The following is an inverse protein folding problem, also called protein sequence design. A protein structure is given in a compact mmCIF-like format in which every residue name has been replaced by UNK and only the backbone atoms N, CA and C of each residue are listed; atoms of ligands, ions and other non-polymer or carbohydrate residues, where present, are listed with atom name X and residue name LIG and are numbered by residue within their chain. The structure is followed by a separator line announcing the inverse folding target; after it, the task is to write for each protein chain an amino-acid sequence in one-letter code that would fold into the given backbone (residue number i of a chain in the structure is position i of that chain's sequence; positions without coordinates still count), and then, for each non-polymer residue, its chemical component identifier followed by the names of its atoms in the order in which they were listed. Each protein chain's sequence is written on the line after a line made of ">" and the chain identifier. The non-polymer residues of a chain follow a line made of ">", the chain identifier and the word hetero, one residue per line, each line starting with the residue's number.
data_IF_337994674996
#
_entry.id   IF_337994674996
#
_cell.length_a   1.000
_cell.length_b   1.000
_cell.length_c   1.000
_cell.angle_alpha   90.00
_cell.angle_beta   90.00
_cell.angle_gamma   90.00
#
_symmetry.space_group_name_H-M   'P 1'
#
loop_
_entity.id
_entity.type
_entity.pdbx_description
1 polymer ?
#
# COMPACT_ATOMS: atom_id res chain seq x y z
N UNK A 1 15.17 0.49 -5.54
CA UNK A 1 14.01 1.38 -5.36
C UNK A 1 15.11 2.25 -4.73
N UNK A 2 15.27 2.50 -3.53
CA UNK A 2 16.21 3.54 -2.94
C UNK A 2 17.03 3.88 -3.41
N UNK A 3 18.17 3.02 -3.86
CA UNK A 3 19.22 3.03 -5.14
C UNK A 3 18.47 4.32 -6.19
N UNK A 4 17.89 3.48 -6.84
CA UNK A 4 17.41 4.62 -7.66
C UNK A 4 16.87 6.43 -7.34
N UNK A 5 16.43 5.98 -6.08
CA UNK A 5 15.65 7.70 -5.70
C UNK A 5 17.27 8.58 -4.80
N UNK A 6 18.56 8.07 -5.59
CA UNK A 6 19.51 8.44 -4.80
C UNK A 6 19.78 8.38 -3.61
N UNK A 7 19.39 7.42 -2.72
CA UNK A 7 19.86 7.03 -0.87
C UNK A 7 20.96 5.80 -1.12
N UNK A 8 21.64 6.03 -0.82
CA UNK A 8 22.50 4.67 -0.66
C UNK A 8 22.20 4.17 -0.05
N UNK A 9 23.05 2.46 -0.11
CA UNK A 9 22.55 1.45 0.68
C UNK A 9 22.96 1.43 2.19
N UNK A 10 23.71 1.91 2.35
CA UNK A 10 24.48 2.29 3.58
C UNK A 10 24.05 3.42 4.56
N UNK A 11 23.11 4.07 3.88
CA UNK A 11 22.55 5.59 4.58
C UNK A 11 22.20 5.49 5.88
N UNK A 12 22.51 6.37 6.80
CA UNK A 12 21.66 6.03 8.13
C UNK A 12 20.26 7.52 7.26
N UNK A 13 19.25 7.25 7.30
CA UNK A 13 17.88 7.93 6.61
C UNK A 13 17.69 8.79 8.20
N UNK A 14 18.21 10.02 7.67
CA UNK A 14 17.36 11.14 8.72
C UNK A 14 15.44 11.34 8.35
N UNK A 15 15.17 11.03 8.56
CA UNK A 15 14.03 11.31 8.46
C UNK A 15 12.91 12.57 8.67
N UNK A 16 13.97 13.15 9.23
CA UNK A 16 13.88 14.88 9.57
C UNK A 16 14.38 15.55 8.74
N UNK A 17 15.12 15.25 7.92
CA UNK A 17 16.03 16.04 6.75
C UNK A 17 14.75 16.19 5.56
N UNK A 18 14.34 17.71 5.31
CA UNK A 18 13.92 17.64 3.90
C UNK A 18 14.13 16.96 2.69
N UNK A 19 15.75 16.81 2.81
CA UNK A 19 15.93 16.20 1.28
C UNK A 19 16.20 14.26 1.04
N UNK A 20 16.33 13.95 2.39
CA UNK A 20 15.56 12.59 2.42
C UNK A 20 14.25 13.01 2.61
N UNK A 21 13.51 13.06 3.01
CA UNK A 21 11.78 13.22 2.81
C UNK A 21 11.35 12.57 1.25
N UNK A 22 11.42 13.69 0.81
CA UNK A 22 11.51 13.77 -1.37
C UNK A 22 11.76 12.39 -1.74
N UNK A 23 13.19 12.12 -1.09
CA UNK A 23 13.53 10.80 -1.62
C UNK A 23 12.71 9.46 -1.49
N UNK A 24 12.36 9.47 -0.28
CA UNK A 24 11.66 8.53 0.25
C UNK A 24 10.45 8.40 -0.55
N UNK A 25 9.44 9.75 -0.54
CA UNK A 25 8.27 9.61 -1.09
C UNK A 25 8.39 8.74 -2.77
N UNK A 26 9.44 9.57 -3.53
CA UNK A 26 9.48 9.10 -4.72
C UNK A 26 9.89 7.86 -4.71
N UNK A 27 10.84 7.09 -3.57
CA UNK A 27 11.23 5.93 -3.85
C UNK A 27 9.64 4.83 -3.69
N UNK A 28 8.96 4.90 -2.67
CA UNK A 28 7.56 4.82 -2.33
C UNK A 28 6.82 4.65 -3.19
N UNK A 29 6.35 5.75 -3.84
CA UNK A 29 5.60 5.85 -5.08
C UNK A 29 6.28 4.82 -6.43
N UNK A 30 7.72 4.76 -6.27
CA UNK A 30 7.49 3.59 -7.53
C UNK A 30 7.50 2.33 -7.27
N UNK A 31 7.69 2.12 -6.09
CA UNK A 31 7.34 0.29 -5.27
C UNK A 31 5.59 0.12 -5.59
N UNK A 32 4.74 1.00 -5.44
CA UNK A 32 3.73 1.33 -5.34
C UNK A 32 2.89 1.58 -6.99
N UNK A 33 3.68 1.85 -7.68
CA UNK A 33 3.26 1.75 -9.21
C UNK A 33 4.02 0.32 -9.80
N UNK A 34 4.92 -0.08 -9.10
CA UNK A 34 5.06 -1.42 -9.86
C UNK A 34 4.62 -2.65 -8.70
N UNK A 35 4.55 -2.62 -8.08
CA UNK A 35 2.99 -3.29 -7.32
C UNK A 35 1.78 -3.04 -7.98
N UNK A 36 1.36 -2.04 -8.36
CA UNK A 36 0.21 -2.07 -9.33
C UNK A 36 0.34 -2.42 -10.72
N UNK A 37 1.52 -2.67 -10.98
CA UNK A 37 1.47 -2.86 -12.62
C UNK A 37 1.21 -4.55 -12.32
N UNK A 38 1.88 -4.79 -11.29
CA UNK A 38 2.04 -6.66 -10.95
C UNK A 38 1.01 -6.76 -10.84
N UNK A 39 -0.16 -6.73 -10.05
CA UNK A 39 -1.39 -6.85 -9.37
C UNK A 39 -2.46 -6.61 -10.63
N UNK A 40 -2.51 -5.89 -11.56
CA UNK A 40 -2.98 -5.64 -12.61
C UNK A 40 -2.79 -6.60 -13.43
N UNK A 41 -1.54 -7.06 -13.82
CA UNK A 41 -1.08 -8.00 -14.78
C UNK A 41 -2.02 -9.29 -14.27
N UNK A 42 -2.09 -9.64 -12.98
CA UNK A 42 -1.96 -10.81 -12.21
C UNK A 42 -3.83 -11.49 -12.93
N UNK A 43 -4.36 -10.01 -12.53
CA UNK A 43 -6.01 -9.77 -12.06
C UNK A 43 -6.79 -9.77 -13.93
N UNK A 44 -6.09 -9.20 -14.32
CA UNK A 44 -6.20 -9.66 -15.69
C UNK A 44 -6.83 -11.20 -16.28
N UNK A 45 -5.40 -11.94 -15.68
CA UNK A 45 -5.64 -13.50 -16.08
C UNK A 45 -6.72 -14.39 -15.28
N UNK A 46 -6.97 -13.69 -14.09
CA UNK A 46 -7.85 -14.31 -12.78
C UNK A 46 -9.07 -13.82 -13.86
N UNK A 47 -9.13 -12.65 -13.60
CA UNK A 47 -10.77 -12.18 -14.20
C UNK A 47 -11.26 -12.12 -15.30
N UNK A 48 -10.09 -12.08 -16.37
CA UNK A 48 -10.63 -12.37 -17.52
C UNK A 48 -11.65 -10.96 -18.54
N UNK A 49 -11.48 -9.83 -17.50
CA UNK A 49 -11.95 -8.96 -17.98
C UNK A 49 -13.07 -8.62 -17.85
N UNK A 50 -13.42 -9.35 -16.26
CA UNK A 50 -14.80 -9.18 -15.53
C UNK A 50 -15.37 -7.85 -14.65
N UNK A 51 -14.21 -7.60 -14.27
CA UNK A 51 -13.71 -6.88 -13.13
C UNK A 51 -13.16 -5.57 -13.51
N UNK A 52 -13.41 -4.59 -13.32
CA UNK A 52 -12.40 -3.03 -13.81
C UNK A 52 -11.79 -3.13 -12.37
N UNK A 53 -10.37 -3.18 -12.24
CA UNK A 53 -9.36 -2.41 -11.71
C UNK A 53 -8.82 -1.15 -11.37
N UNK A 54 -9.00 -0.58 -10.41
CA UNK A 54 -7.91 0.93 -9.94
C UNK A 54 -7.29 1.04 -8.76
N UNK A 55 -6.18 1.29 -8.90
CA UNK A 55 -5.00 1.40 -8.13
C UNK A 55 -5.73 3.27 -7.32
N UNK A 56 -5.69 3.21 -6.03
CA UNK A 56 -6.57 4.43 -5.47
C UNK A 56 -4.40 5.11 -5.39
N UNK A 57 -4.32 6.80 -5.52
CA UNK A 57 -3.13 7.63 -5.47
C UNK A 57 -2.79 7.04 -4.29
N UNK A 58 -1.11 6.88 -3.95
CA UNK A 58 -0.76 7.04 -3.30
C UNK A 58 -0.71 8.14 -2.10
N UNK A 59 -0.93 7.94 -0.83
CA UNK A 59 -1.08 9.17 -0.11
C UNK A 59 0.26 9.38 1.34
N UNK A 60 0.94 10.40 1.53
CA UNK A 60 1.59 10.30 2.65
C UNK A 60 0.93 10.31 3.80
N UNK A 61 1.70 9.30 4.34
CA UNK A 61 0.81 9.04 5.65
C UNK A 61 2.33 9.09 6.91
N UNK A 62 1.90 8.83 8.43
CA UNK A 62 3.50 8.62 9.19
C UNK A 62 2.36 7.22 9.80
N UNK A 63 3.55 6.02 9.71
CA UNK A 63 3.81 4.29 10.19
C UNK A 63 4.52 4.91 11.16
N UNK A 64 4.20 4.98 12.52
CA UNK A 64 4.72 5.14 13.84
C UNK A 64 6.06 6.37 14.01
N UNK A 65 7.03 6.41 13.60
CA UNK A 65 7.39 7.70 13.68
C UNK A 65 8.23 7.92 12.15
N UNK A 66 8.07 6.68 11.21
CA UNK A 66 8.52 6.77 9.64
C UNK A 66 7.60 7.54 8.80
N UNK A 67 8.12 7.83 7.77
CA UNK A 67 7.00 8.66 6.77
C UNK A 67 6.65 7.54 5.96
N UNK A 68 5.63 7.33 5.76
CA UNK A 68 4.93 6.19 4.39
C UNK A 68 4.53 6.39 3.81
N UNK A 69 3.52 5.63 2.81
CA UNK A 69 2.38 5.72 1.90
C UNK A 69 1.31 5.33 2.17
N UNK A 70 0.18 5.75 2.33
CA UNK A 70 -1.03 4.83 2.36
C UNK A 70 -1.64 4.64 0.85
N UNK A 71 -1.98 3.71 0.50
CA UNK A 71 -2.59 3.40 -1.15
C UNK A 71 -3.79 2.03 -1.07
N UNK A 72 -3.57 1.56 -2.26
CA UNK A 72 -4.88 0.20 -2.34
C UNK A 72 -5.18 0.32 -3.56
N UNK A 73 -6.24 -0.66 -4.01
CA UNK A 73 -6.57 -0.78 -4.96
C UNK A 73 -8.18 -1.45 -4.85
N UNK A 74 -9.00 -1.15 -5.90
CA UNK A 74 -10.69 -1.78 -6.03
C UNK A 74 -10.87 -2.49 -6.97
N UNK A 75 -11.51 -3.53 -7.13
CA UNK A 75 -12.40 -4.21 -8.37
C UNK A 75 -13.24 -4.53 -8.37
N UNK A 76 -13.45 -3.65 -9.33
CA UNK A 76 -15.01 -3.51 -9.53
C UNK A 76 -15.81 -4.45 -10.34
N UNK A 77 -17.16 -5.15 -10.19
CA UNK A 77 -17.48 -5.20 -11.34
C UNK A 77 -18.57 -4.45 -12.47
N UNK A 78 -18.75 -5.36 -13.57
CA UNK A 78 -19.41 -4.60 -14.57
C UNK A 78 -20.88 -4.41 -14.46
N UNK A 79 -21.09 -5.14 -13.53
CA UNK A 79 -22.44 -4.54 -13.13
C UNK A 79 -23.08 -3.95 -12.02
N UNK A 80 -21.72 -3.47 -11.66
CA UNK A 80 -21.70 -2.53 -9.92
C UNK A 80 -21.54 -3.29 -8.99
N UNK A 81 -21.07 -3.52 -7.98
CA UNK A 81 -20.40 -3.62 -6.52
C UNK A 81 -19.38 -3.88 -6.67
N UNK A 82 -18.63 -4.03 -5.44
CA UNK A 82 -17.22 -4.61 -5.19
C UNK A 82 -16.93 -5.97 -5.14
N UNK A 83 -15.65 -6.42 -5.99
CA UNK A 83 -15.33 -7.36 -5.99
C UNK A 83 -14.26 -7.58 -5.08
N UNK A 84 -13.19 -6.74 -4.91
CA UNK A 84 -12.02 -6.88 -3.92
C UNK A 84 -11.79 -5.53 -3.92
N UNK A 85 -11.14 -4.93 -2.39
CA UNK A 85 -10.72 -3.77 -2.09
C UNK A 85 -9.66 -4.14 -1.35
N UNK A 86 -8.68 -3.63 -1.68
CA UNK A 86 -6.86 -3.69 -1.02
C UNK A 86 -6.86 -2.48 0.11
N UNK A 87 -6.71 -2.35 1.51
CA UNK A 87 -6.13 -1.02 1.56
C UNK A 87 -4.46 -1.47 2.37
N UNK A 88 -3.70 -0.75 2.26
CA UNK A 88 -2.18 -1.00 2.29
C UNK A 88 -1.55 0.29 2.23
N UNK A 89 -0.17 -0.21 3.47
CA UNK A 89 0.57 0.84 3.66
C UNK A 89 1.68 0.30 3.80
N UNK A 90 2.78 1.08 3.65
CA UNK A 90 4.20 0.93 3.21
C UNK A 90 5.05 2.06 3.87
N UNK A 91 6.26 1.88 4.73
CA UNK A 91 7.22 2.40 5.27
C UNK A 91 8.69 1.77 4.79
N UNK A 92 9.69 2.86 5.05
CA UNK A 92 11.07 2.11 4.99
C UNK A 92 11.40 3.06 6.10
N UNK A 93 12.36 2.00 6.65
CA UNK A 93 13.56 2.40 8.00
C UNK A 93 14.51 2.79 7.61
N UNK A 94 15.35 2.51 6.55
CA UNK A 94 16.93 2.63 6.17
C UNK A 94 17.33 1.26 5.40
N UNK A 95 16.90 0.19 6.31
CA UNK A 95 17.27 -1.01 6.41
C UNK A 95 15.94 -2.25 5.53
N UNK A 96 14.74 -2.01 6.09
CA UNK A 96 13.76 -2.77 6.60
C UNK A 96 12.71 -1.86 5.62
N UNK A 97 11.74 -2.64 4.39
CA UNK A 97 10.34 -2.52 4.11
C UNK A 97 9.31 -3.32 4.73
N UNK A 98 8.32 -2.24 5.54
CA UNK A 98 7.57 -2.27 6.28
C UNK A 98 5.94 -2.38 5.38
N UNK A 99 5.48 -3.68 5.39
CA UNK A 99 4.32 -3.60 4.32
C UNK A 99 2.78 -4.18 5.69
N UNK A 100 2.08 -3.28 5.62
CA UNK A 100 0.75 -3.55 6.20
C UNK A 100 -0.03 -3.97 5.28
N UNK A 101 -0.95 -4.71 5.01
CA UNK A 101 -2.07 -4.92 4.11
C UNK A 101 -2.85 -5.58 4.89
N UNK A 102 -4.68 -5.37 4.39
CA UNK A 102 -5.27 -6.11 4.58
C UNK A 102 -6.42 -5.84 3.46
N UNK A 103 -7.50 -6.78 3.18
CA UNK A 103 -8.46 -6.65 2.25
C UNK A 103 -9.78 -7.26 1.93
N UNK A 104 -10.69 -6.67 1.92
CA UNK A 104 -11.99 -7.93 1.40
C UNK A 104 -11.52 -8.28 -0.18
N UNK A 105 -11.32 -9.36 -0.35
CA UNK A 105 -10.58 -10.56 -1.00
C UNK A 105 -11.62 -11.84 -1.22
N UNK A 106 -12.79 -12.11 -1.87
CA UNK A 106 -13.34 -13.66 -1.36
C UNK A 106 -12.53 -14.81 -2.07
N UNK A 107 -11.73 -14.64 -3.13
CA UNK A 107 -10.56 -15.49 -3.34
C UNK A 107 -9.51 -15.51 -2.40
N UNK A 108 -9.04 -14.87 -1.87
CA UNK A 108 -8.12 -15.28 -1.00
C UNK A 108 -7.97 -15.97 1.02
N UNK A 109 -7.16 -16.50 0.66
CA UNK A 109 -7.49 -17.76 1.84
C UNK A 109 -7.23 -17.03 3.17
N UNK A 110 -6.36 -15.81 3.45
CA UNK A 110 -6.16 -15.05 4.70
C UNK A 110 -6.12 -13.60 4.67
N UNK A 111 -5.41 -12.83 5.43
CA UNK A 111 -5.18 -11.32 5.76
C UNK A 111 -6.42 -10.67 4.73
N UNK A 112 -7.61 -10.82 5.20
CA UNK A 112 -8.73 -10.33 4.51
C UNK A 112 -9.86 -10.38 5.16
N UNK A 113 -10.93 -9.65 4.98
CA UNK A 113 -12.53 -10.18 5.82
C UNK A 113 -13.26 -10.54 4.77
N UNK A 114 -14.18 -11.42 5.63
CA UNK A 114 -15.33 -11.89 4.64
C UNK A 114 -16.27 -11.54 4.12
N UNK A 115 -16.58 -10.20 4.85
CA UNK A 115 -17.71 -8.83 4.42
C UNK A 115 -16.46 -7.60 3.94
N UNK A 116 -17.36 -7.00 2.73
CA UNK A 116 -16.89 -6.06 2.04
C UNK A 116 -17.33 -4.60 3.12
N UNK A 117 -18.21 -4.92 4.05
CA UNK A 117 -18.40 -3.62 5.45
C UNK A 117 -17.76 -3.79 6.10
N UNK A 118 -17.64 -4.89 6.82
CA UNK A 118 -16.72 -4.97 7.52
C UNK A 118 -14.66 -4.51 7.28
N UNK A 119 -14.37 -4.30 5.94
CA UNK A 119 -13.36 -3.80 5.90
C UNK A 119 -13.67 -2.32 5.80
N UNK A 120 -15.22 -1.89 4.98
CA UNK A 120 -14.67 -0.34 5.12
C UNK A 120 -15.41 0.59 6.64
N UNK A 121 -15.74 -0.80 7.51
CA UNK A 121 -16.33 -0.01 9.13
C UNK A 121 -14.34 0.03 9.52
N UNK A 122 -13.37 -1.12 9.14
CA UNK A 122 -11.86 -1.66 10.00
C UNK A 122 -11.08 0.03 9.34
N UNK A 123 -11.52 0.32 7.68
CA UNK A 123 -10.51 1.42 7.02
C UNK A 123 -9.93 2.18 8.24
N UNK A 124 -10.83 3.26 9.13
CA UNK A 124 -10.54 4.20 9.72
C UNK A 124 -9.41 3.55 11.59
N UNK A 125 -9.63 2.38 11.90
CA UNK A 125 -9.03 1.72 12.42
C UNK A 125 -7.41 1.40 12.01
N UNK A 126 -7.69 0.78 11.17
CA UNK A 126 -6.24 0.52 10.61
C UNK A 126 -5.53 1.45 10.48
N UNK A 127 -6.17 2.47 10.01
CA UNK A 127 -5.15 4.25 9.67
C UNK A 127 -4.21 4.43 11.08
N UNK A 128 -5.26 4.30 12.51
CA UNK A 128 -4.89 4.59 13.91
C UNK A 128 -3.52 3.74 14.49
N UNK A 129 -3.97 1.92 14.31
CA UNK A 129 -3.41 1.53 14.29
C UNK A 129 -1.97 1.64 13.67
N UNK A 130 -2.11 1.81 12.41
CA UNK A 130 -0.67 2.55 11.42
C UNK A 130 0.31 3.39 12.44
N UNK A 131 -0.84 4.55 12.33
CA UNK A 131 0.44 5.68 12.73
C UNK A 131 0.76 5.51 14.49
N UNK A 132 0.00 4.68 15.06
CA UNK A 132 0.86 4.18 16.53
C UNK A 132 1.48 3.08 16.69
N UNK A 133 2.05 2.49 15.61
CA UNK A 133 2.82 1.43 15.34
C UNK A 133 4.60 1.75 16.31
N UNK A 134 4.81 1.09 16.64
CA UNK A 134 6.52 1.01 17.56
C UNK A 134 7.12 1.14 16.45
N UNK A 135 7.59 1.52 15.50
CA UNK A 135 8.35 1.11 14.14
C UNK A 135 9.45 2.41 14.40
N UNK A 136 10.42 1.69 14.31
CA UNK A 136 11.96 2.75 14.73
C UNK A 136 11.37 4.07 13.89
#
# INVERSE_FOLDING_TARGET
>A
MLINAGIPADAKIDYQNPNYKGKIKEALDAWVTDEYAVNSKERQKSYKNKVNFSGYPPQLVNIGQLQGVRYGFTGLKREGGVSEQHLKYVAFDGTSLYVINTAYDPARVSAKFEKYENLAVFEPFLSEIASNLKLP
#
